data_IF_727866416911
#
_entry.id   IF_727866416911
#
_cell.length_a   1.000
_cell.length_b   1.000
_cell.length_c   1.000
_cell.angle_alpha   90.00
_cell.angle_beta   90.00
_cell.angle_gamma   90.00
#
_symmetry.space_group_name_H-M   'P 1'
#
loop_
_entity.id
_entity.type
_entity.pdbx_description
1 polymer ?
#
# COMPACT_ATOMS: atom_id res chain seq x y z
N UNK A 1 -33.24 -7.29 16.67
CA UNK A 1 -33.03 -8.58 16.02
C UNK A 1 -34.01 -9.53 15.68
N UNK A 2 -34.74 -9.77 14.05
CA UNK A 2 -35.42 -10.97 14.53
C UNK A 2 -36.81 -10.54 15.25
N UNK A 3 -37.01 -9.47 15.64
CA UNK A 3 -38.11 -9.70 16.85
C UNK A 3 -39.78 -9.35 16.25
N UNK A 4 -39.93 -8.72 14.98
CA UNK A 4 -40.52 -7.79 14.65
C UNK A 4 -40.41 -6.16 15.07
N UNK A 5 -42.00 -5.43 15.06
CA UNK A 5 -42.18 -4.17 15.00
C UNK A 5 -42.28 -3.53 15.99
N UNK A 6 -42.17 -4.80 17.47
CA UNK A 6 -42.97 -4.73 18.50
C UNK A 6 -41.61 -3.95 19.73
N UNK A 7 -40.33 -4.06 18.89
CA UNK A 7 -39.51 -3.85 19.80
C UNK A 7 -38.83 -1.98 20.53
N UNK A 8 -38.39 -1.60 21.26
CA UNK A 8 -38.16 -0.59 21.17
C UNK A 8 -37.05 -0.55 21.01
N UNK A 9 -36.43 -1.40 20.29
CA UNK A 9 -34.65 -1.14 19.80
C UNK A 9 -34.97 -2.06 18.25
N UNK A 10 -33.82 -1.88 17.36
CA UNK A 10 -33.23 -3.02 16.80
C UNK A 10 -32.20 -2.33 16.05
N UNK A 11 -31.52 -3.63 15.75
CA UNK A 11 -29.91 -3.54 15.44
C UNK A 11 -29.56 -4.89 14.83
N UNK A 12 -28.56 -4.78 13.60
CA UNK A 12 -27.85 -5.56 12.56
C UNK A 12 -26.78 -6.00 12.67
N UNK A 13 -25.74 -6.96 12.17
CA UNK A 13 -24.61 -6.92 12.08
C UNK A 13 -24.08 -5.84 10.91
N UNK A 14 -23.01 -5.01 11.27
CA UNK A 14 -23.11 -3.97 9.68
C UNK A 14 -22.16 -5.13 8.65
N UNK A 15 -21.84 -5.97 8.79
CA UNK A 15 -21.06 -7.13 7.90
C UNK A 15 -22.38 -7.55 6.99
N UNK A 16 -23.73 -7.40 7.88
CA UNK A 16 -24.87 -8.05 6.80
C UNK A 16 -25.72 -6.63 6.12
N UNK A 17 -25.49 -4.97 6.70
CA UNK A 17 -26.32 -4.09 6.30
C UNK A 17 -25.62 -3.54 5.31
N UNK A 18 -24.08 -3.96 5.24
CA UNK A 18 -23.04 -3.71 3.90
C UNK A 18 -23.06 -4.41 3.20
N UNK A 19 -23.20 -5.87 3.55
CA UNK A 19 -23.34 -7.03 2.16
C UNK A 19 -21.47 -7.05 1.94
N UNK A 20 -21.23 -7.18 3.09
CA UNK A 20 -19.50 -7.87 2.89
C UNK A 20 -20.12 -9.39 2.89
N UNK A 21 -21.18 -9.89 3.06
CA UNK A 21 -21.26 -11.49 3.15
C UNK A 21 -21.42 -12.59 1.74
N UNK A 22 -20.66 -13.23 1.10
CA UNK A 22 -20.81 -13.90 0.09
C UNK A 22 -21.72 -14.76 -0.08
N UNK A 23 -22.43 -15.47 0.76
CA UNK A 23 -22.98 -16.69 1.01
C UNK A 23 -24.28 -16.33 1.35
N UNK A 24 -24.59 -17.53 2.72
CA UNK A 24 -25.93 -17.27 3.08
C UNK A 24 -26.31 -15.82 3.84
N UNK A 25 -27.07 -15.04 3.70
CA UNK A 25 -27.72 -13.39 4.46
C UNK A 25 -28.69 -14.48 5.34
N UNK A 26 -28.68 -14.09 6.46
CA UNK A 26 -29.71 -14.34 7.97
C UNK A 26 -31.15 -13.80 7.08
N UNK A 27 -32.12 -14.35 7.29
CA UNK A 27 -33.50 -14.46 7.25
C UNK A 27 -33.81 -13.12 7.80
N UNK A 28 -33.30 -12.54 9.01
CA UNK A 28 -34.02 -11.84 9.62
C UNK A 28 -32.87 -10.07 9.54
N UNK A 29 -31.95 -10.14 8.50
CA UNK A 29 -31.15 -8.97 7.88
C UNK A 29 -31.60 -8.37 6.76
N UNK A 30 -31.41 -7.60 6.33
CA UNK A 30 -31.32 -6.40 5.25
C UNK A 30 -29.86 -5.99 4.53
N UNK A 31 -30.11 -6.69 3.76
CA UNK A 31 -28.43 -5.65 2.90
C UNK A 31 -29.11 -4.61 2.24
N UNK A 32 -28.39 -3.40 2.38
CA UNK A 32 -28.25 -2.37 1.87
C UNK A 32 -27.40 -1.57 0.86
N UNK A 33 -26.00 -2.22 0.91
CA UNK A 33 -24.83 -2.29 0.12
C UNK A 33 -24.71 -3.33 -0.64
N UNK A 34 -23.39 -3.44 -1.43
CA UNK A 34 -22.89 -4.92 -1.85
C UNK A 34 -21.48 -4.24 -1.78
N UNK A 35 -20.53 -4.23 -0.85
CA UNK A 35 -19.33 -3.95 -0.37
C UNK A 35 -18.53 -4.63 -0.99
N UNK A 36 -19.36 -6.37 -0.99
CA UNK A 36 -18.36 -7.37 -1.33
C UNK A 36 -17.65 -7.23 -2.53
N UNK A 37 -18.50 -6.61 -3.60
CA UNK A 37 -18.35 -6.46 -4.88
C UNK A 37 -16.92 -5.33 -5.18
N UNK A 38 -17.73 -4.51 -4.23
CA UNK A 38 -16.57 -3.20 -4.49
C UNK A 38 -14.97 -3.62 -3.85
N UNK A 39 -14.63 -4.39 -2.89
CA UNK A 39 -13.81 -4.83 -2.29
C UNK A 39 -13.14 -5.48 -3.38
N UNK A 40 -13.88 -6.87 -3.79
CA UNK A 40 -12.88 -7.58 -4.40
C UNK A 40 -12.58 -6.99 -5.68
N UNK A 41 -12.89 -5.91 -6.48
CA UNK A 41 -12.65 -5.62 -7.43
C UNK A 41 -11.44 -4.06 -7.01
N UNK A 42 -11.71 -3.75 -5.76
CA UNK A 42 -10.26 -3.20 -4.86
C UNK A 42 -8.81 -4.10 -4.90
N UNK A 43 -9.66 -5.16 -4.53
CA UNK A 43 -8.35 -6.20 -4.30
C UNK A 43 -7.84 -6.89 -5.73
N UNK A 44 -8.67 -7.10 -7.04
CA UNK A 44 -7.99 -7.18 -8.05
C UNK A 44 -7.16 -5.61 -9.02
N UNK A 45 -7.40 -5.19 -8.37
CA UNK A 45 -6.57 -3.56 -8.75
C UNK A 45 -5.62 -3.43 -8.11
N UNK A 46 -5.16 -3.51 -7.20
CA UNK A 46 -4.17 -3.76 -6.37
C UNK A 46 -3.49 -4.87 -6.81
N UNK A 47 -3.65 -6.25 -7.16
CA UNK A 47 -3.21 -7.39 -7.80
C UNK A 47 -2.36 -7.14 -8.73
N UNK A 48 -3.40 -6.42 -9.06
CA UNK A 48 -2.91 -5.91 -10.93
C UNK A 48 -1.30 -4.97 -10.68
N UNK A 49 -1.62 -3.63 -9.95
CA UNK A 49 -0.19 -3.29 -9.72
C UNK A 49 0.77 -3.24 -9.19
N UNK A 50 0.44 -4.01 -8.36
CA UNK A 50 1.72 -5.04 -7.76
C UNK A 50 2.41 -5.67 -8.39
N UNK A 51 1.90 -6.57 -9.48
CA UNK A 51 2.52 -7.41 -10.99
C UNK A 51 2.77 -6.69 -11.57
N UNK A 52 2.33 -5.66 -11.88
CA UNK A 52 3.08 -4.62 -13.09
C UNK A 52 4.17 -3.96 -12.27
N UNK A 53 4.35 -3.48 -11.08
CA UNK A 53 5.59 -2.90 -10.68
C UNK A 53 6.55 -4.26 -10.21
N UNK A 54 6.09 -5.53 -9.28
CA UNK A 54 7.05 -6.27 -9.76
C UNK A 54 7.86 -6.57 -10.76
N UNK A 55 6.83 -6.83 -11.77
CA UNK A 55 7.35 -6.82 -13.54
C UNK A 55 8.33 -5.64 -13.78
N UNK A 56 8.04 -4.20 -13.42
CA UNK A 56 9.01 -3.22 -14.07
C UNK A 56 10.03 -3.05 -13.01
N UNK A 57 10.27 -3.76 -11.79
CA UNK A 57 11.37 -3.73 -10.64
C UNK A 57 12.54 -4.78 -11.88
N UNK A 58 11.65 -6.17 -12.31
CA UNK A 58 12.46 -7.44 -12.54
C UNK A 58 12.96 -7.01 -14.08
N UNK A 59 12.20 -5.90 -15.01
CA UNK A 59 12.83 -5.65 -16.24
C UNK A 59 13.98 -4.64 -16.01
N UNK A 60 14.11 -4.02 -14.96
CA UNK A 60 14.75 -3.04 -14.60
C UNK A 60 14.09 -1.25 -15.19
N UNK A 61 12.67 -1.14 -15.44
CA UNK A 61 12.21 -0.25 -16.11
C UNK A 61 12.10 0.83 -14.78
N UNK A 62 11.88 -0.05 -13.44
CA UNK A 62 11.38 1.08 -12.17
C UNK A 62 12.85 0.55 -11.37
N UNK A 63 13.27 2.03 -10.71
CA UNK A 63 13.05 3.38 -11.00
C UNK A 63 14.05 3.57 -12.27
N UNK A 64 12.73 4.67 -12.86
CA UNK A 64 13.67 5.01 -14.13
C UNK A 64 14.33 6.65 -13.84
N UNK A 65 14.95 7.25 -14.57
CA UNK A 65 15.20 8.69 -14.68
C UNK A 65 14.30 9.39 -13.74
N UNK A 66 13.28 9.38 -14.07
CA UNK A 66 12.36 10.25 -13.56
C UNK A 66 12.12 10.42 -11.99
N UNK A 67 12.14 9.39 -11.68
CA UNK A 67 12.92 8.98 -10.34
C UNK A 67 13.54 9.07 -9.94
N UNK A 68 15.00 9.59 -10.02
CA UNK A 68 16.28 10.21 -9.78
C UNK A 68 16.10 11.77 -8.95
N UNK A 69 16.58 11.70 -7.54
CA UNK A 69 16.73 12.88 -7.56
C UNK A 69 18.27 13.53 -7.78
N UNK A 70 18.28 14.45 -8.36
CA UNK A 70 19.81 14.98 -8.38
C UNK A 70 19.98 16.26 -6.92
N UNK A 71 21.83 16.06 -7.42
CA UNK A 71 21.96 16.55 -6.41
C UNK A 71 23.13 17.49 -7.00
N UNK A 72 23.27 19.04 -6.58
CA UNK A 72 23.99 19.86 -6.57
C UNK A 72 25.71 19.41 -6.63
N UNK A 73 25.96 19.88 -7.65
CA UNK A 73 27.53 19.48 -8.25
C UNK A 73 28.65 20.14 -6.98
N UNK A 74 28.08 21.26 -6.23
CA UNK A 74 28.86 21.90 -4.90
C UNK A 74 28.98 20.51 -3.91
N UNK A 75 27.80 20.37 -3.63
CA UNK A 75 27.17 19.30 -2.37
C UNK A 75 28.35 17.85 -3.17
N UNK A 76 27.72 17.33 -4.05
CA UNK A 76 28.77 15.89 -5.06
C UNK A 76 30.57 16.02 -5.03
N UNK A 77 31.06 17.44 -5.35
CA UNK A 77 32.20 17.97 -4.85
C UNK A 77 32.74 17.70 -3.46
N UNK A 78 31.65 18.78 -2.49
CA UNK A 78 32.00 18.56 -1.21
C UNK A 78 32.46 17.19 0.00
N UNK A 79 31.48 16.28 -1.20
CA UNK A 79 31.39 14.78 -0.57
C UNK A 79 32.50 14.31 -1.08
N UNK A 80 33.12 14.67 -1.68
CA UNK A 80 33.94 13.74 -2.96
C UNK A 80 35.51 14.18 -2.05
N UNK A 81 35.34 15.56 -1.77
CA UNK A 81 36.26 15.69 -1.49
C UNK A 81 36.86 15.34 0.68
N UNK A 82 35.67 15.30 0.73
CA UNK A 82 35.93 14.21 2.69
C UNK A 82 36.08 13.76 2.20
N UNK A 83 35.53 12.43 1.14
CA UNK A 83 35.78 10.85 1.26
C UNK A 83 37.43 10.56 0.61
N UNK A 84 38.03 11.81 0.14
CA UNK A 84 39.62 11.59 -0.03
C UNK A 84 39.90 11.72 1.17
N UNK A 85 39.75 12.77 1.79
CA UNK A 85 40.60 13.48 3.38
C UNK A 85 40.72 12.47 3.84
N UNK A 86 39.23 11.46 4.17
CA UNK A 86 39.43 10.65 5.25
C UNK A 86 39.93 9.06 5.15
N UNK A 87 40.18 9.19 3.53
CA UNK A 87 40.83 7.89 3.24
C UNK A 87 42.50 8.55 3.34
N UNK A 88 43.01 9.44 2.70
CA UNK A 88 44.17 9.93 3.18
C UNK A 88 44.50 9.62 4.74
N UNK A 89 43.63 10.25 5.94
CA UNK A 89 44.03 10.11 6.63
C UNK A 89 43.90 8.99 7.67
N UNK A 90 43.10 7.69 7.11
CA UNK A 90 42.99 6.27 7.69
C UNK A 90 44.22 5.85 7.17
N UNK A 91 45.03 5.81 5.57
CA UNK A 91 46.27 5.09 5.65
C UNK A 91 47.51 5.79 6.03
N UNK A 92 47.29 6.99 6.66
CA UNK A 92 48.58 7.84 7.46
C UNK A 92 48.60 7.87 8.80
N UNK A 93 47.30 7.02 9.56
CA UNK A 93 47.25 6.61 10.50
C UNK A 93 47.62 5.26 11.08
N UNK A 94 47.72 4.20 9.94
CA UNK A 94 48.11 2.86 9.66
C UNK A 94 49.64 2.52 9.46
N UNK A 95 50.37 3.76 9.26
CA UNK A 95 51.83 3.13 9.07
C UNK A 95 52.63 3.88 10.20
#
# INVERSE_FOLDING_TARGET
>A
MGSGLGCDAQYLFSEDVLGYNTGHIPRHAKVYSDLYKDFDALQKKAVQAYSTFVKEVRDLKYPSLEHDIKIEEKELQSFSDFIKKKMTNFYSQNI
#
